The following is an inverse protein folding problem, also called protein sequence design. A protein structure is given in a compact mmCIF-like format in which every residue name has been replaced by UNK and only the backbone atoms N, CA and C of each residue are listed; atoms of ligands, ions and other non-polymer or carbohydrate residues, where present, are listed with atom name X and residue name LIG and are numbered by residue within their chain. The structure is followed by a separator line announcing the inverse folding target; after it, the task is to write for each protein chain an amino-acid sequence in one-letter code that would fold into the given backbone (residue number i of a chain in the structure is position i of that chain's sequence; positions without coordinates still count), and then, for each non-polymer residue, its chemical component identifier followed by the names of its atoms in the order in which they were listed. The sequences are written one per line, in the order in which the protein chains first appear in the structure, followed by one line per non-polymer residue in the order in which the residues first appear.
data_IF_913008915610
#
_entry.id   IF_913008915610
#
_cell.length_a   1.000
_cell.length_b   1.000
_cell.length_c   1.000
_cell.angle_alpha   90.00
_cell.angle_beta   90.00
_cell.angle_gamma   90.00
#
_symmetry.space_group_name_H-M   'P 1'
#
loop_
_entity.id
_entity.type
_entity.pdbx_description
1 polymer ?
#
# COMPACT_ATOMS: atom_id res chain seq x y z
N UNK A 1 27.23 57.47 -54.76
CA UNK A 1 26.80 59.08 -55.40
C UNK A 1 25.24 59.19 -54.93
N UNK A 2 24.95 59.99 -53.77
CA UNK A 2 23.66 61.06 -54.06
C UNK A 2 22.79 60.92 -52.91
N UNK A 3 22.33 60.72 -51.68
CA UNK A 3 22.05 61.67 -51.28
C UNK A 3 20.75 62.25 -50.29
N UNK A 4 20.86 61.79 -49.04
CA UNK A 4 20.00 62.71 -48.03
C UNK A 4 19.04 63.03 -48.78
N UNK A 5 17.55 62.78 -48.31
CA UNK A 5 17.00 63.92 -47.42
C UNK A 5 16.09 63.47 -45.94
N UNK A 6 16.07 64.23 -45.01
CA UNK A 6 15.55 64.51 -43.83
C UNK A 6 14.07 64.86 -43.78
N UNK A 7 13.26 64.58 -43.34
CA UNK A 7 12.02 65.26 -42.88
C UNK A 7 11.64 65.11 -41.90
N UNK A 8 11.86 65.88 -41.13
CA UNK A 8 11.21 65.89 -39.41
C UNK A 8 9.91 66.64 -39.66
N UNK A 9 8.70 66.29 -38.99
CA UNK A 9 7.56 66.64 -38.65
C UNK A 9 7.24 66.47 -36.96
N UNK A 10 7.14 67.31 -36.54
CA UNK A 10 6.17 67.86 -35.40
C UNK A 10 4.79 67.65 -35.84
N UNK A 11 4.13 66.96 -34.76
CA UNK A 11 2.42 66.66 -34.73
C UNK A 11 2.53 66.10 -33.09
N UNK A 12 2.12 67.51 -32.13
CA UNK A 12 1.18 68.03 -31.10
C UNK A 12 0.45 66.96 -30.31
N UNK A 13 1.18 66.77 -28.89
CA UNK A 13 0.38 65.74 -28.20
C UNK A 13 -0.86 66.64 -27.56
N UNK A 14 -2.19 65.65 -27.94
CA UNK A 14 -3.26 65.96 -26.83
C UNK A 14 -3.32 64.72 -25.75
N UNK A 15 -3.44 65.56 -24.41
CA UNK A 15 -3.44 64.76 -23.09
C UNK A 15 -5.29 64.81 -22.92
N UNK A 16 -5.62 63.64 -23.38
CA UNK A 16 -7.15 63.15 -22.79
C UNK A 16 -6.93 62.89 -21.52
N UNK A 17 -7.45 63.50 -20.77
CA UNK A 17 -7.64 63.25 -19.29
C UNK A 17 -9.06 62.29 -19.49
N UNK A 18 -9.15 61.04 -19.17
CA UNK A 18 -10.14 60.13 -18.38
C UNK A 18 -9.92 60.19 -17.05
N UNK A 19 -11.46 60.50 -16.06
CA UNK A 19 -11.30 60.33 -15.00
C UNK A 19 -11.83 58.97 -15.24
N UNK A 20 -11.00 58.52 -14.53
CA UNK A 20 -11.34 56.29 -13.64
C UNK A 20 -12.03 56.80 -12.56
N UNK A 21 -13.08 56.97 -12.31
CA UNK A 21 -13.64 56.16 -11.00
C UNK A 21 -13.82 55.08 -10.48
N UNK A 22 -12.91 55.64 -9.03
CA UNK A 22 -11.89 54.27 -8.49
C UNK A 22 -13.48 53.48 -7.60
N UNK A 23 -13.30 52.04 -8.12
CA UNK A 23 -13.78 51.33 -7.60
C UNK A 23 -13.47 51.14 -6.47
N UNK A 24 -13.93 50.90 -5.19
CA UNK A 24 -13.58 50.36 -4.33
C UNK A 24 -13.37 48.99 -4.22
N UNK A 25 -12.41 48.25 -4.09
CA UNK A 25 -12.32 46.66 -3.95
C UNK A 25 -12.38 46.78 -2.67
N UNK A 26 -13.13 45.59 -2.19
CA UNK A 26 -13.59 45.09 -1.32
C UNK A 26 -12.53 44.07 -1.35
N UNK A 27 -11.55 44.11 0.17
CA UNK A 27 -10.49 43.54 0.78
C UNK A 27 -11.12 42.02 0.96
N UNK A 28 -10.92 41.21 -0.60
CA UNK A 28 -10.77 39.95 0.25
C UNK A 28 -9.81 39.49 1.41
N UNK A 29 -10.20 39.19 2.17
CA UNK A 29 -9.02 38.78 3.77
C UNK A 29 -8.86 37.05 2.60
N UNK A 30 -7.59 37.44 1.48
CA UNK A 30 -6.88 35.68 1.57
C UNK A 30 -6.22 35.90 2.63
N UNK A 31 -6.86 33.78 3.32
CA UNK A 31 -5.78 33.24 3.94
C UNK A 31 -4.80 33.31 3.82
N UNK A 32 -3.77 33.63 3.97
CA UNK A 32 -2.19 33.32 3.09
C UNK A 32 -2.67 31.33 3.03
N UNK A 33 -2.31 30.96 1.99
CA UNK A 33 -2.67 29.30 1.58
C UNK A 33 -0.87 28.93 2.25
N UNK A 34 -0.94 28.22 3.25
CA UNK A 34 0.59 27.37 3.54
C UNK A 34 1.41 27.45 2.34
N UNK A 35 2.43 27.99 2.22
CA UNK A 35 3.55 27.28 1.43
C UNK A 35 4.38 25.99 1.67
N UNK A 36 3.20 25.30 1.38
CA UNK A 36 4.28 23.78 1.82
C UNK A 36 5.55 23.18 1.53
N UNK A 37 5.81 23.94 0.64
CA UNK A 37 7.41 24.30 -0.08
C UNK A 37 7.91 24.58 0.81
N UNK A 38 8.04 26.27 1.35
CA UNK A 38 8.89 26.58 2.52
C UNK A 38 9.19 25.96 3.63
N UNK A 39 8.34 25.43 4.35
CA UNK A 39 7.38 24.24 5.66
C UNK A 39 8.63 23.31 4.93
N UNK A 40 8.85 22.60 4.22
CA UNK A 40 9.85 21.40 3.83
C UNK A 40 10.56 21.67 3.53
N UNK A 41 11.57 22.78 2.71
CA UNK A 41 12.41 23.22 2.86
C UNK A 41 13.52 23.25 3.83
N UNK A 42 13.46 22.36 5.12
CA UNK A 42 14.42 22.08 6.00
C UNK A 42 14.83 20.52 5.91
N UNK A 43 13.60 19.45 5.28
CA UNK A 43 14.01 18.35 5.00
C UNK A 43 14.94 17.70 3.93
N UNK A 44 15.92 16.94 4.57
CA UNK A 44 17.07 16.62 4.03
C UNK A 44 16.63 15.06 3.95
N UNK A 45 17.07 14.38 2.60
CA UNK A 45 16.89 12.75 2.20
C UNK A 45 18.05 12.60 2.89
N UNK A 46 18.36 11.54 3.58
CA UNK A 46 19.63 10.96 3.87
C UNK A 46 19.14 9.51 4.24
N UNK A 47 20.17 8.73 3.41
CA UNK A 47 20.16 6.93 3.72
C UNK A 47 20.58 6.24 4.75
N UNK A 48 19.08 6.03 5.65
CA UNK A 48 19.66 5.13 6.83
C UNK A 48 19.46 4.01 6.58
N UNK A 49 19.92 3.44 5.76
CA UNK A 49 19.74 1.56 5.43
C UNK A 49 18.58 1.22 5.04
N UNK A 50 18.17 -0.12 5.42
CA UNK A 50 19.93 -1.08 5.02
C UNK A 50 20.38 -1.19 3.95
N UNK A 51 21.64 -0.62 4.11
CA UNK A 51 22.92 -0.66 3.02
C UNK A 51 22.95 -1.67 2.17
N UNK A 52 22.29 -3.12 2.50
CA UNK A 52 23.00 -4.24 2.15
C UNK A 52 21.53 -5.41 2.50
N UNK A 53 20.39 -5.13 2.02
CA UNK A 53 19.13 -5.72 1.86
C UNK A 53 18.67 -6.11 0.70
N UNK A 54 19.34 -5.95 -0.21
CA UNK A 54 18.54 -6.33 -1.29
C UNK A 54 17.19 -5.43 -1.53
N UNK A 55 16.62 -6.42 -2.67
CA UNK A 55 14.62 -5.38 -2.25
C UNK A 55 13.97 -5.78 -1.42
N UNK A 56 13.35 -4.92 -0.84
CA UNK A 56 12.41 -4.89 0.54
C UNK A 56 11.18 -5.06 -0.35
N UNK A 57 10.60 -5.35 0.41
CA UNK A 57 8.68 -5.94 0.17
C UNK A 57 7.89 -5.25 1.43
N UNK A 58 8.55 -5.58 2.34
CA UNK A 58 7.72 -4.96 3.95
C UNK A 58 8.78 -4.26 4.29
N UNK A 59 7.97 -3.07 5.25
CA UNK A 59 8.05 -2.33 6.08
C UNK A 59 6.95 -1.35 7.34
N UNK A 60 7.41 -2.13 8.50
CA UNK A 60 6.45 -1.60 9.24
C UNK A 60 7.12 -0.90 10.35
N UNK A 61 6.75 0.19 11.08
CA UNK A 61 6.80 1.31 12.51
C UNK A 61 6.35 0.00 13.30
N UNK A 62 6.77 0.64 14.63
CA UNK A 62 6.68 -0.47 15.93
C UNK A 62 5.33 1.37 16.52
N UNK A 63 4.28 0.46 16.54
CA UNK A 63 3.63 1.61 17.53
C UNK A 63 3.74 1.77 18.74
N UNK A 64 3.89 3.35 19.37
CA UNK A 64 4.31 4.07 19.98
C UNK A 64 5.52 4.15 20.12
N UNK A 65 6.31 3.60 19.74
CA UNK A 65 8.00 3.81 19.42
C UNK A 65 8.45 4.51 18.05
N UNK A 66 8.45 5.58 18.17
CA UNK A 66 9.33 6.84 16.34
C UNK A 66 10.71 6.10 16.19
N UNK A 67 11.55 5.30 16.54
CA UNK A 67 12.43 4.51 16.83
C UNK A 67 12.52 3.45 16.06
N UNK A 68 11.75 2.62 16.06
CA UNK A 68 11.76 1.04 15.96
C UNK A 68 10.89 0.41 14.76
N UNK A 69 11.83 -0.26 13.53
CA UNK A 69 11.27 -0.76 12.31
C UNK A 69 11.34 -1.96 11.97
N UNK A 70 10.69 -2.76 11.74
CA UNK A 70 11.04 -3.91 11.22
C UNK A 70 11.57 -3.39 9.24
N UNK A 71 11.98 -4.28 8.82
CA UNK A 71 12.14 -4.47 7.16
C UNK A 71 11.93 -5.57 6.89
N UNK A 72 11.00 -5.93 5.74
CA UNK A 72 11.52 -7.74 5.37
C UNK A 72 11.85 -7.44 3.62
N UNK A 73 12.83 -8.50 2.99
CA UNK A 73 13.83 -8.47 1.91
C UNK A 73 13.04 -9.67 1.29
N UNK A 74 13.10 -9.73 0.26
CA UNK A 74 13.03 -11.04 -1.28
C UNK A 74 14.03 -11.69 -0.94
N UNK A 75 15.03 -11.86 0.13
CA UNK A 75 16.26 -13.06 -0.06
C UNK A 75 16.97 -12.87 1.12
N UNK A 76 16.90 -11.38 2.51
CA UNK A 76 17.22 -11.56 3.32
C UNK A 76 16.97 -11.43 4.65
N UNK A 77 15.62 -11.70 4.91
CA UNK A 77 15.07 -12.16 5.83
C UNK A 77 14.04 -11.06 6.46
N UNK A 78 14.55 -10.81 7.91
CA UNK A 78 13.67 -9.70 8.51
C UNK A 78 14.62 -8.78 9.20
N UNK A 79 15.28 -7.66 8.86
CA UNK A 79 15.96 -6.78 9.59
C UNK A 79 14.93 -5.91 10.82
N UNK A 80 15.48 -5.68 12.29
CA UNK A 80 15.11 -4.61 12.81
C UNK A 80 16.03 -3.41 13.48
N UNK A 81 15.56 -2.07 12.91
CA UNK A 81 16.12 -1.36 13.82
C UNK A 81 15.50 -0.50 15.41
N UNK A 82 16.52 -0.46 16.35
CA UNK A 82 15.58 0.74 17.46
C UNK A 82 15.87 1.71 17.86
N UNK A 83 16.56 2.25 16.84
CA UNK A 83 17.58 3.71 16.70
C UNK A 83 17.14 4.59 15.22
N UNK A 84 16.25 4.18 14.80
CA UNK A 84 15.59 5.17 13.67
C UNK A 84 16.61 5.17 12.56
N UNK A 85 17.07 3.55 12.31
CA UNK A 85 17.92 3.44 10.83
C UNK A 85 19.12 3.92 11.15
N UNK A 86 19.80 3.81 12.09
CA UNK A 86 21.19 3.77 12.48
C UNK A 86 22.24 2.90 12.22
N UNK A 87 21.25 1.88 12.56
CA UNK A 87 21.71 0.54 12.68
C UNK A 87 20.60 -0.29 12.92
N UNK A 88 21.19 -1.76 11.94
CA UNK A 88 20.12 -2.58 11.65
C UNK A 88 20.69 -3.97 11.57
N UNK A 89 19.26 -5.18 13.04
CA UNK A 89 20.25 -6.45 12.74
C UNK A 89 19.25 -6.77 12.08
N UNK A 90 19.61 -8.36 11.80
CA UNK A 90 18.97 -9.45 11.26
C UNK A 90 18.43 -9.95 12.50
N UNK A 91 16.81 -10.81 12.51
CA UNK A 91 16.31 -10.79 13.73
C UNK A 91 15.37 -12.11 12.98
N UNK A 92 15.67 -12.33 11.86
CA UNK A 92 14.76 -13.78 11.56
C UNK A 92 15.77 -15.22 11.17
N UNK A 93 17.25 -14.53 11.36
CA UNK A 93 17.88 -15.90 10.77
C UNK A 93 18.27 -16.61 12.04
N UNK A 94 17.73 -17.90 11.93
CA UNK A 94 18.11 -18.89 13.04
C UNK A 94 16.69 -19.68 13.30
N UNK A 95 15.53 -19.06 12.54
CA UNK A 95 14.44 -19.35 13.36
C UNK A 95 13.99 -19.24 11.24
N UNK A 96 13.76 -18.58 10.75
CA UNK A 96 12.88 -18.54 9.20
C UNK A 96 13.60 -19.80 8.31
N UNK A 97 13.00 -20.43 7.76
CA UNK A 97 13.38 -21.29 6.65
C UNK A 97 13.75 -20.94 5.47
N UNK A 98 13.24 -19.68 5.29
CA UNK A 98 12.88 -18.56 3.84
C UNK A 98 13.95 -17.49 4.49
N UNK A 99 14.17 -17.01 3.24
CA UNK A 99 14.85 -15.63 3.52
C UNK A 99 14.02 -14.68 2.74
N UNK A 100 12.58 -15.39 2.28
CA UNK A 100 11.36 -14.33 1.33
C UNK A 100 10.60 -13.41 2.21
N UNK A 101 10.72 -12.48 2.52
CA UNK A 101 9.22 -11.75 2.99
C UNK A 101 8.07 -11.19 1.88
N UNK A 102 6.77 -11.04 2.57
CA UNK A 102 6.37 -10.77 2.26
C UNK A 102 5.80 -9.39 2.59
N UNK A 103 5.41 -9.42 4.29
CA UNK A 103 4.77 -8.39 4.41
C UNK A 103 4.80 -9.30 5.85
N UNK A 104 4.76 -7.53 7.14
CA UNK A 104 5.15 -7.51 8.25
C UNK A 104 3.97 -6.63 8.89
N UNK A 105 3.06 -6.94 9.81
CA UNK A 105 2.69 -6.39 10.84
C UNK A 105 3.15 -6.73 12.49
N UNK A 106 3.01 -5.19 12.96
CA UNK A 106 2.75 -5.06 14.34
C UNK A 106 1.78 -4.99 14.65
N UNK A 107 1.25 -5.18 15.76
CA UNK A 107 0.18 -5.62 16.85
C UNK A 107 0.01 -3.95 17.38
N UNK A 108 -1.15 -3.48 17.26
CA UNK A 108 -1.26 -1.72 17.90
C UNK A 108 -1.46 -1.62 19.00
N UNK A 109 -2.40 -3.05 19.87
CA UNK A 109 -2.27 -3.34 21.26
C UNK A 109 -1.21 -3.83 22.14
N UNK A 110 -0.58 -4.64 21.60
CA UNK A 110 0.86 -5.11 21.77
C UNK A 110 2.09 -5.09 21.12
N UNK A 111 2.95 -3.88 21.08
CA UNK A 111 4.34 -4.18 19.90
C UNK A 111 5.02 -5.28 20.03
N UNK A 112 4.56 -6.35 21.53
CA UNK A 112 5.79 -7.11 21.53
C UNK A 112 5.46 -8.77 20.35
N UNK A 113 3.38 -8.08 19.74
CA UNK A 113 3.12 -9.53 19.02
C UNK A 113 3.25 -8.88 17.50
N UNK A 114 4.27 -9.55 16.67
CA UNK A 114 4.86 -9.36 15.31
C UNK A 114 4.32 -10.59 15.04
N UNK A 115 3.05 -10.37 13.36
CA UNK A 115 3.33 -11.54 12.23
C UNK A 115 4.43 -10.83 11.26
N UNK A 116 4.52 -12.19 10.53
CA UNK A 116 5.09 -12.06 9.42
C UNK A 116 4.65 -13.10 8.18
N UNK A 117 4.30 -12.31 7.49
CA UNK A 117 3.88 -13.31 5.74
C UNK A 117 5.44 -13.52 4.89
N UNK A 118 5.40 -14.91 4.85
CA UNK A 118 6.81 -15.07 3.90
C UNK A 118 6.31 -15.15 2.13
N UNK A 119 7.18 -15.15 1.32
CA UNK A 119 7.12 -15.06 -0.19
C UNK A 119 7.45 -13.33 -0.71
N UNK A 120 7.78 -13.62 -1.78
CA UNK A 120 7.97 -12.34 -2.55
C UNK A 120 6.47 -12.26 -2.95
N UNK A 121 6.04 -11.15 -2.78
CA UNK A 121 4.09 -11.10 -3.67
C UNK A 121 4.52 -10.30 -4.75
N UNK A 122 6.00 -9.55 -4.63
CA UNK A 122 5.99 -8.63 -6.25
C UNK A 122 6.81 -9.50 -7.16
N UNK A 123 5.62 -10.00 -7.44
CA UNK A 123 5.98 -11.05 -8.86
C UNK A 123 7.01 -10.45 -9.91
N UNK A 124 7.69 -10.86 -10.21
CA UNK A 124 8.81 -10.22 -11.37
C UNK A 124 9.42 -10.85 -11.75
N UNK A 125 9.82 -10.56 -13.37
CA UNK A 125 10.30 -11.76 -14.55
C UNK A 125 11.15 -12.05 -14.43
N UNK A 126 12.03 -12.23 -13.52
CA UNK A 126 13.72 -13.42 -13.42
C UNK A 126 13.27 -14.19 -12.60
N UNK A 127 12.82 -14.05 -11.17
CA UNK A 127 12.94 -15.24 -10.08
C UNK A 127 11.90 -14.46 -9.22
N UNK A 128 11.30 -15.40 -8.24
CA UNK A 128 9.83 -14.71 -7.34
C UNK A 128 10.23 -16.09 -6.47
N UNK A 129 10.92 -15.86 -5.12
CA UNK A 129 10.97 -16.61 -4.22
C UNK A 129 9.79 -17.02 -3.27
N UNK A 130 9.68 -18.44 -2.61
CA UNK A 130 8.31 -18.77 -2.41
C UNK A 130 8.70 -18.17 -0.33
N UNK A 131 7.67 -18.69 -0.07
CA UNK A 131 7.30 -18.11 1.32
C UNK A 131 7.11 -19.47 1.48
N UNK A 132 6.96 -19.73 3.07
CA UNK A 132 6.58 -21.28 3.78
C UNK A 132 5.60 -20.98 4.85
N UNK A 133 4.87 -20.14 4.29
CA UNK A 133 3.55 -19.17 5.57
C UNK A 133 3.61 -18.26 6.17
N UNK A 134 3.42 -18.29 7.67
CA UNK A 134 3.31 -17.02 8.25
C UNK A 134 4.04 -17.34 9.79
N UNK A 135 5.31 -16.44 9.98
CA UNK A 135 6.00 -16.72 11.63
C UNK A 135 5.34 -15.76 12.38
N UNK A 136 4.78 -15.90 13.87
CA UNK A 136 4.85 -14.99 14.81
C UNK A 136 5.81 -14.85 15.59
N UNK A 137 6.07 -13.63 16.38
CA UNK A 137 6.86 -13.48 17.82
C UNK A 137 5.90 -12.77 18.37
N UNK A 138 6.80 -13.31 20.13
CA UNK A 138 5.80 -12.22 21.01
C UNK A 138 6.48 -11.83 22.11
N UNK A 139 7.68 -11.49 21.66
CA UNK A 139 8.79 -10.73 22.10
C UNK A 139 9.31 -9.69 21.11
N UNK A 140 8.71 -8.80 20.74
CA UNK A 140 9.28 -8.17 19.87
C UNK A 140 10.36 -7.92 18.64
N UNK A 141 9.85 -9.29 17.89
CA UNK A 141 10.89 -10.26 17.25
C UNK A 141 12.58 -10.55 17.55
N UNK A 142 12.41 -10.64 18.83
CA UNK A 142 13.75 -11.45 19.63
C UNK A 142 13.74 -13.50 18.89
N UNK A 143 12.48 -13.88 18.94
CA UNK A 143 12.07 -15.19 18.50
C UNK A 143 10.57 -15.18 18.05
N UNK A 144 10.79 -16.50 16.89
CA UNK A 144 9.70 -16.50 15.56
C UNK A 144 9.62 -18.41 16.23
N UNK A 145 8.00 -18.10 15.77
CA UNK A 145 7.26 -19.57 15.69
C UNK A 145 6.89 -19.68 14.79
N UNK A 146 7.02 -20.28 13.56
CA UNK A 146 5.96 -20.92 12.26
C UNK A 146 4.84 -21.19 12.79
N UNK A 147 3.38 -20.66 12.74
CA UNK A 147 2.01 -20.58 12.76
C UNK A 147 1.28 -21.38 11.39
N UNK A 148 1.40 -21.86 10.42
CA UNK A 148 0.82 -22.37 9.39
C UNK A 148 0.99 -21.85 7.96
N UNK A 149 0.01 -21.99 7.38
CA UNK A 149 -0.39 -21.67 5.98
C UNK A 149 0.90 -21.63 5.22
N UNK A 150 1.89 -22.70 5.22
CA UNK A 150 2.91 -22.84 4.21
C UNK A 150 2.98 -22.97 2.90
N UNK A 151 1.44 -23.82 2.62
CA UNK A 151 1.00 -23.94 1.25
C UNK A 151 0.53 -22.98 0.41
N UNK A 152 0.21 -21.40 1.18
CA UNK A 152 0.16 -20.17 0.66
C UNK A 152 1.00 -19.68 -0.18
N UNK A 153 2.42 -20.05 -0.39
CA UNK A 153 3.53 -19.88 -1.32
C UNK A 153 4.14 -18.02 -1.01
N UNK A 154 2.57 -16.99 -1.22
CA UNK A 154 3.14 -15.67 -1.62
C UNK A 154 1.80 -14.95 -0.61
N UNK A 155 2.55 -14.01 0.47
CA UNK A 155 1.69 -13.39 1.01
C UNK A 155 1.84 -12.35 0.74
N UNK A 156 0.68 -11.66 0.46
CA UNK A 156 0.76 -9.80 0.46
C UNK A 156 0.99 -9.10 1.21
N UNK A 157 -0.38 -9.45 2.11
CA UNK A 157 -0.53 -8.49 3.58
C UNK A 157 -0.78 -9.42 4.44
N UNK A 158 -0.62 -8.64 5.56
CA UNK A 158 -0.87 -9.16 6.78
C UNK A 158 -1.58 -8.02 7.75
N UNK A 159 -2.67 -7.90 8.27
CA UNK A 159 -3.87 -7.55 8.83
C UNK A 159 -4.10 -7.29 10.21
N UNK A 160 -3.79 -7.02 11.01
CA UNK A 160 -3.83 -7.34 12.91
C UNK A 160 -4.97 -6.35 13.60
N UNK A 161 -6.36 -7.65 13.88
CA UNK A 161 -7.10 -6.30 14.36
C UNK A 161 -6.10 -5.33 15.59
N UNK A 162 -6.76 -3.90 15.90
CA UNK A 162 -5.67 -3.09 16.06
C UNK A 162 -6.14 -3.40 17.82
N UNK A 163 -7.12 -3.89 18.66
CA UNK A 163 -7.92 -4.25 19.92
C UNK A 163 -7.29 -5.40 20.40
N UNK A 164 -6.89 -6.67 19.67
CA UNK A 164 -7.09 -7.73 19.87
C UNK A 164 -5.88 -8.41 18.83
N UNK A 165 -4.22 -8.85 19.10
CA UNK A 165 -3.29 -9.29 18.56
C UNK A 165 -3.72 -11.06 18.31
N UNK A 166 -4.65 -11.32 18.92
CA UNK A 166 -4.83 -12.93 18.61
C UNK A 166 -6.19 -12.82 17.07
N UNK A 167 -6.84 -11.62 16.79
CA UNK A 167 -7.69 -11.59 15.56
C UNK A 167 -6.53 -11.17 14.57
N UNK A 168 -6.40 -12.53 13.40
CA UNK A 168 -5.22 -11.79 12.32
C UNK A 168 -5.82 -12.21 10.84
N UNK A 169 -5.53 -11.39 10.36
CA UNK A 169 -5.99 -12.03 8.68
C UNK A 169 -4.63 -11.75 7.46
N UNK A 170 -4.55 -12.73 6.83
CA UNK A 170 -3.02 -12.80 6.03
C UNK A 170 -4.18 -13.42 4.27
N UNK A 171 -3.68 -11.97 3.32
CA UNK A 171 -3.94 -11.96 2.19
C UNK A 171 -2.83 -12.86 1.39
N UNK A 172 -3.48 -14.00 1.02
CA UNK A 172 -2.69 -15.15 0.18
C UNK A 172 -2.84 -14.82 -1.47
N UNK A 173 -1.55 -14.73 -1.92
CA UNK A 173 -1.84 -14.77 -3.75
C UNK A 173 -1.75 -16.36 -4.35
N UNK A 174 -1.73 -17.11 -3.28
CA UNK A 174 -0.51 -18.35 -3.29
C UNK A 174 0.17 -18.67 -4.96
N UNK A 175 0.97 -19.69 -5.53
CA UNK A 175 1.83 -19.90 -6.26
C UNK A 175 1.58 -19.05 -7.62
N UNK A 176 2.81 -18.63 -7.66
CA UNK A 176 2.66 -17.66 -8.88
C UNK A 176 2.84 -18.29 -10.01
N UNK A 177 2.96 -19.67 -10.25
CA UNK A 177 3.23 -20.70 -11.44
C UNK A 177 2.13 -21.15 -11.82
N UNK A 178 1.55 -21.06 -11.27
CA UNK A 178 0.25 -22.26 -11.55
C UNK A 178 -1.40 -22.44 -10.67
N UNK A 179 -2.22 -22.82 -10.85
CA UNK A 179 -3.56 -23.05 -9.83
C UNK A 179 -3.18 -23.21 -8.25
N UNK A 180 -3.80 -22.93 -7.88
CA UNK A 180 -3.28 -23.07 -6.21
C UNK A 180 -4.48 -23.17 -4.71
N UNK A 181 -5.16 -24.17 -4.49
CA UNK A 181 -6.21 -24.24 -4.03
C UNK A 181 -5.84 -23.20 -2.45
N UNK A 182 -4.67 -22.67 -2.13
CA UNK A 182 -4.19 -21.68 -0.77
C UNK A 182 -4.27 -20.66 -1.22
N UNK A 183 -5.07 -19.71 -1.82
CA UNK A 183 -5.17 -18.33 -2.60
C UNK A 183 -6.66 -18.21 -1.60
N UNK A 184 -6.38 -16.66 -1.50
CA UNK A 184 -7.71 -15.52 -0.77
C UNK A 184 -7.36 -15.44 0.51
N UNK A 185 -8.44 -15.17 1.42
CA UNK A 185 -8.20 -14.28 2.86
C UNK A 185 -8.18 -15.61 3.64
N UNK A 186 -7.17 -15.65 4.65
CA UNK A 186 -7.48 -16.25 6.07
C UNK A 186 -7.45 -15.56 7.31
N UNK A 187 -8.57 -15.53 8.19
CA UNK A 187 -8.31 -15.39 9.36
C UNK A 187 -7.84 -16.18 10.41
N UNK A 188 -7.31 -16.33 11.41
CA UNK A 188 -7.16 -16.42 12.32
C UNK A 188 -8.25 -15.78 14.03
N UNK A 189 -8.76 -16.64 14.59
CA UNK A 189 -8.90 -15.89 16.17
C UNK A 189 -8.41 -16.17 17.29
N UNK A 190 -7.26 -17.18 17.33
CA UNK A 190 -6.41 -17.39 18.29
C UNK A 190 -5.12 -16.96 18.12
N UNK A 191 -4.51 -16.40 17.71
CA UNK A 191 -3.02 -15.96 17.29
C UNK A 191 -2.47 -17.12 16.40
N UNK A 192 -3.08 -17.37 15.58
CA UNK A 192 -2.46 -18.12 14.40
C UNK A 192 -2.69 -19.67 14.65
N UNK A 193 -2.93 -20.18 15.88
CA UNK A 193 -3.01 -21.63 16.12
C UNK A 193 -3.69 -22.34 15.07
N UNK A 194 -5.55 -21.73 14.97
CA UNK A 194 -6.29 -22.39 13.79
C UNK A 194 -6.03 -21.23 12.54
N UNK A 195 -6.41 -21.46 11.43
CA UNK A 195 -6.93 -20.73 10.02
C UNK A 195 -8.32 -20.82 9.45
N UNK A 196 -9.17 -20.34 8.82
CA UNK A 196 -9.94 -20.55 8.59
C UNK A 196 -10.15 -19.63 7.00
N UNK A 197 -10.08 -20.53 5.77
CA UNK A 197 -10.33 -19.24 4.66
C UNK A 197 -11.31 -18.41 4.60
N UNK A 198 -11.32 -17.37 4.90
CA UNK A 198 -12.53 -16.98 4.78
C UNK A 198 -13.09 -16.00 3.34
N UNK A 199 -12.31 -15.90 2.00
CA UNK A 199 -12.27 -15.44 0.68
C UNK A 199 -11.46 -16.23 0.17
N UNK A 200 -12.30 -16.92 -1.02
CA UNK A 200 -11.81 -17.20 -1.76
C UNK A 200 -12.80 -17.48 -3.02
N UNK A 201 -12.13 -17.63 -4.41
CA UNK A 201 -12.74 -16.64 -5.23
C UNK A 201 -12.40 -18.11 -6.36
N UNK A 202 -11.39 -18.28 -6.68
CA UNK A 202 -11.04 -19.94 -7.35
C UNK A 202 -9.33 -19.89 -7.41
N UNK A 203 -8.70 -21.06 -7.73
CA UNK A 203 -7.40 -21.31 -7.58
C UNK A 203 -6.81 -20.69 -8.69
N UNK A 204 -6.84 -19.75 -9.16
CA UNK A 204 -5.69 -18.81 -10.03
C UNK A 204 -6.28 -17.55 -9.37
N UNK A 205 -6.99 -17.31 -8.54
CA UNK A 205 -7.28 -15.81 -7.83
C UNK A 205 -6.94 -15.71 -6.75
N UNK A 206 -5.65 -15.12 -6.32
CA UNK A 206 -4.98 -14.92 -4.85
C UNK A 206 -5.83 -13.28 -4.76
N UNK A 207 -4.96 -13.17 -3.09
CA UNK A 207 -5.54 -11.98 -2.75
C UNK A 207 -3.94 -11.29 -2.76
N UNK A 208 -4.45 -10.18 -3.21
CA UNK A 208 -3.17 -8.70 -3.67
C UNK A 208 -2.90 -7.94 -2.71
N UNK A 209 -3.92 -7.42 -2.02
CA UNK A 209 -4.19 -6.74 -1.08
C UNK A 209 -5.19 -6.60 0.19
N UNK A 210 -5.08 -5.83 1.36
CA UNK A 210 -5.98 -6.31 2.53
C UNK A 210 -6.05 -5.15 3.23
N UNK A 211 -6.54 -4.54 3.86
CA UNK A 211 -6.87 -3.34 4.74
C UNK A 211 -8.38 -3.04 5.67
N UNK A 212 -7.91 -2.58 7.00
CA UNK A 212 -9.45 -2.52 8.02
C UNK A 212 -9.19 -1.30 8.19
N UNK A 213 -10.86 -0.85 8.86
CA UNK A 213 -10.93 0.05 9.06
C UNK A 213 -10.44 0.18 10.81
N UNK A 214 -9.46 0.71 11.16
CA UNK A 214 -9.27 0.92 12.53
C UNK A 214 -9.70 1.09 13.68
N UNK A 215 -11.15 2.15 12.84
CA UNK A 215 -11.80 2.77 13.89
C UNK A 215 -13.09 1.57 13.98
N UNK A 216 -13.57 0.99 12.98
CA UNK A 216 -14.37 -0.09 13.02
C UNK A 216 -13.88 -1.33 12.54
N UNK A 217 -13.16 -2.58 13.19
CA UNK A 217 -12.60 -3.41 12.75
C UNK A 217 -13.02 -4.78 11.99
N UNK A 218 -14.74 -4.74 12.06
CA UNK A 218 -15.73 -5.37 11.40
C UNK A 218 -15.68 -4.63 9.82
N UNK A 219 -15.11 -3.88 9.05
CA UNK A 219 -15.12 -3.18 8.10
C UNK A 219 -13.66 -3.80 7.59
N UNK A 220 -13.55 -4.39 6.38
CA UNK A 220 -12.34 -5.07 5.91
C UNK A 220 -12.56 -4.60 3.96
N UNK A 221 -11.58 -4.27 3.68
CA UNK A 221 -11.02 -4.55 2.33
C UNK A 221 -10.10 -5.27 1.85
N UNK A 222 -10.34 -5.82 0.24
CA UNK A 222 -9.76 -6.42 0.45
C UNK A 222 -9.93 -6.69 -1.72
N UNK A 223 -8.53 -6.65 -2.13
CA UNK A 223 -8.21 -6.36 -3.73
C UNK A 223 -7.43 -8.08 -3.62
N UNK A 224 -8.66 -8.55 -5.02
CA UNK A 224 -7.99 -9.64 -5.40
C UNK A 224 -7.02 -9.93 -6.97
N UNK A 225 -6.58 -10.52 -7.19
CA UNK A 225 -5.58 -10.22 -8.52
C UNK A 225 -5.92 -12.12 -9.30
N UNK A 226 -6.23 -12.02 -10.49
CA UNK A 226 -5.84 -13.40 -11.33
C UNK A 226 -4.59 -12.87 -12.09
N UNK A 227 -3.77 -13.89 -12.04
CA UNK A 227 -2.41 -14.03 -12.29
C UNK A 227 -1.56 -15.14 -12.70
N UNK A 228 -1.15 -15.83 -13.38
CA UNK A 228 0.29 -16.40 -13.47
C UNK A 228 1.40 -16.08 -13.83
N UNK A 229 2.19 -16.48 -13.83
CA UNK A 229 3.69 -16.39 -14.01
C UNK A 229 4.33 -17.31 -15.38
N UNK A 230 4.71 -17.11 -16.17
CA UNK A 230 5.56 -18.33 -17.65
C UNK A 230 7.26 -17.39 -17.41
N UNK A 231 7.76 -18.34 -17.66
CA UNK A 231 9.19 -17.87 -18.23
C UNK A 231 9.56 -16.69 -18.91
N UNK A 232 8.90 -16.75 -19.62
CA UNK A 232 8.61 -15.61 -21.15
C UNK A 232 7.54 -14.34 -20.42
N UNK A 233 6.25 -14.75 -19.39
CA UNK A 233 5.18 -13.91 -19.63
C UNK A 233 4.67 -13.28 -18.15
N UNK A 234 4.51 -12.48 -17.68
CA UNK A 234 3.30 -12.43 -16.72
C UNK A 234 1.92 -12.51 -17.73
N UNK A 235 1.01 -13.09 -16.94
CA UNK A 235 -0.60 -13.32 -17.20
C UNK A 235 -0.95 -12.22 -16.11
N UNK A 236 -1.30 -10.86 -16.10
CA UNK A 236 -2.18 -10.14 -14.72
C UNK A 236 -3.60 -9.96 -15.70
N UNK A 237 -4.34 -10.01 -14.74
CA UNK A 237 -5.64 -9.87 -14.79
C UNK A 237 -6.69 -10.75 -15.29
N UNK A 238 -8.12 -10.52 -15.38
CA UNK A 238 -8.89 -11.28 -15.40
C UNK A 238 -10.47 -11.19 -14.90
N UNK A 239 -11.71 -12.06 -14.76
CA UNK A 239 -12.55 -11.98 -13.88
C UNK A 239 -12.77 -12.18 -12.73
N UNK A 240 -11.65 -12.62 -12.32
CA UNK A 240 -11.45 -13.08 -10.48
C UNK A 240 -10.64 -11.23 -10.31
N UNK A 241 -10.32 -10.69 -10.43
CA UNK A 241 -9.39 -9.15 -10.25
C UNK A 241 -10.64 -8.40 -9.56
N UNK A 242 -10.97 -7.64 -8.43
CA UNK A 242 -11.94 -7.44 -7.61
C UNK A 242 -11.74 -6.61 -6.34
N UNK A 243 -12.29 -5.63 -6.07
CA UNK A 243 -12.43 -5.12 -5.22
C UNK A 243 -13.68 -5.64 -4.07
N UNK A 244 -13.63 -6.30 -2.90
CA UNK A 244 -14.65 -6.81 -1.79
C UNK A 244 -14.41 -6.14 -0.47
N UNK A 245 -15.70 -6.09 -0.18
CA UNK A 245 -15.65 -5.11 0.87
C UNK A 245 -15.96 -6.03 2.19
N UNK A 246 -16.17 -6.54 3.58
CA UNK A 246 -16.39 -7.25 4.63
C UNK A 246 -17.34 -6.21 5.28
N UNK A 247 -18.22 -6.39 5.86
CA UNK A 247 -19.02 -5.45 7.47
C UNK A 247 -18.73 -6.05 8.39
N UNK A 248 -18.59 -7.25 8.53
CA UNK A 248 -19.09 -8.50 9.43
C UNK A 248 -17.35 -8.93 9.94
N UNK A 249 -16.78 -8.29 9.89
CA UNK A 249 -15.29 -8.52 10.53
C UNK A 249 -14.31 -10.05 9.62
N UNK A 250 -14.80 -10.10 8.02
CA UNK A 250 -14.69 -11.04 7.43
C UNK A 250 -15.09 -11.96 7.10
N UNK A 251 -16.25 -12.35 7.41
CA UNK A 251 -17.74 -14.01 7.80
C UNK A 251 -18.09 -13.51 6.18
N UNK A 252 -18.65 -12.45 5.53
CA UNK A 252 -19.05 -12.06 4.46
C UNK A 252 -18.37 -11.17 3.87
N UNK A 253 -18.34 -11.00 2.27
CA UNK A 253 -17.55 -10.45 1.37
C UNK A 253 -18.63 -10.23 0.34
N UNK A 254 -18.54 -8.71 -0.19
CA UNK A 254 -19.70 -8.15 -1.58
C UNK A 254 -18.06 -7.47 -2.41
N UNK A 255 -18.60 -7.86 -3.48
CA UNK A 255 -17.53 -7.26 -4.71
C UNK A 255 -18.57 -5.39 -4.65
N UNK A 256 -17.31 -4.44 -4.56
CA UNK A 256 -17.80 -3.24 -5.12
C UNK A 256 -16.62 -2.69 -5.67
N UNK A 257 -16.89 -2.71 -6.65
CA UNK A 257 -16.50 -2.17 -8.23
C UNK A 257 -16.91 -1.63 -9.10
N UNK A 258 -17.62 -0.99 -8.12
CA UNK A 258 -19.20 0.39 -9.50
C UNK A 258 -17.91 1.67 -9.50
N UNK A 259 -17.51 2.03 -10.55
CA UNK A 259 -17.17 2.88 -11.14
C UNK A 259 -15.34 2.36 -11.85
N UNK A 260 -15.03 1.25 -11.33
CA UNK A 260 -13.86 0.74 -11.84
C UNK A 260 -14.08 -0.12 -13.17
N UNK A 261 -12.53 0.16 -14.02
CA UNK A 261 -12.49 -0.77 -15.07
C UNK A 261 -13.47 -2.32 -14.78
N UNK A 262 -13.78 -2.21 -16.26
CA UNK A 262 -14.51 -4.19 -16.17
C UNK A 262 -13.20 -4.56 -16.22
N UNK A 263 -12.08 -4.52 -17.01
CA UNK A 263 -11.00 -5.79 -17.20
C UNK A 263 -10.07 -4.82 -16.05
N UNK A 264 -9.42 -5.11 -14.80
CA UNK A 264 -8.52 -5.05 -14.19
C UNK A 264 -7.68 -6.19 -14.24
N UNK A 265 -6.50 -5.72 -13.64
CA UNK A 265 -4.70 -6.37 -13.30
C UNK A 265 -4.84 -6.79 -11.95
N UNK A 266 -3.39 -6.28 -11.21
CA UNK A 266 -3.36 -6.20 -9.89
C UNK A 266 -3.86 -4.89 -9.30
N UNK A 267 -4.72 -4.84 -8.10
CA UNK A 267 -5.27 -4.08 -7.31
C UNK A 267 -4.22 -3.80 -6.38
N UNK A 268 -4.35 -2.77 -5.57
CA UNK A 268 -4.01 -1.94 -4.20
C UNK A 268 -4.94 -1.51 -3.31
N UNK A 269 -5.51 -1.66 -2.40
CA UNK A 269 -6.84 -0.85 -1.34
C UNK A 269 -6.38 -0.25 -0.29
N UNK A 270 -6.38 0.80 -0.20
CA UNK A 270 -6.20 1.65 1.61
C UNK A 270 -7.42 2.04 1.98
N UNK A 271 -8.12 1.58 3.36
CA UNK A 271 -8.99 2.80 3.80
C UNK A 271 -8.08 3.69 4.35
N UNK A 272 -9.11 4.95 4.91
CA UNK A 272 -7.93 5.94 5.36
C UNK A 272 -8.27 6.23 6.90
N UNK A 273 -7.57 5.68 7.35
CA UNK A 273 -7.46 6.09 9.02
C UNK A 273 -8.00 7.22 9.69
N UNK A 274 -8.05 8.67 9.04
CA UNK A 274 -8.63 9.64 9.69
C UNK A 274 -10.26 9.82 9.01
N UNK A 275 -10.35 9.35 7.63
CA UNK A 275 -12.13 9.65 7.03
C UNK A 275 -12.04 7.67 6.82
N UNK A 276 -12.37 7.09 7.34
CA UNK A 276 -13.19 5.63 7.12
C UNK A 276 -14.36 5.62 6.03
N UNK A 277 -14.55 6.07 5.41
CA UNK A 277 -15.86 6.66 4.29
C UNK A 277 -14.85 6.40 2.93
N UNK A 278 -13.39 7.02 2.94
CA UNK A 278 -12.18 7.23 2.01
C UNK A 278 -11.54 6.34 1.81
N UNK A 279 -11.78 5.94 0.98
CA UNK A 279 -11.24 4.14 0.42
C UNK A 279 -10.24 5.09 -0.85
N UNK A 280 -8.66 4.65 -1.16
CA UNK A 280 -7.90 4.36 -2.11
C UNK A 280 -7.98 3.09 -2.68
N UNK A 281 -7.88 3.30 -3.89
CA UNK A 281 -7.36 2.15 -4.80
C UNK A 281 -6.50 2.52 -6.44
N UNK A 282 -5.34 1.75 -5.92
CA UNK A 282 -4.59 1.39 -7.19
C UNK A 282 -4.70 0.46 -8.16
N UNK A 283 -5.22 0.54 -9.28
CA UNK A 283 -5.43 -0.17 -10.03
C UNK A 283 -4.97 -0.72 -11.09
N UNK A 284 -4.84 -1.97 -11.89
CA UNK A 284 -3.87 -1.66 -13.01
C UNK A 284 -5.03 -2.09 -13.61
N UNK A 285 -5.20 -1.75 -15.44
CA UNK A 285 -6.35 -1.73 -16.29
C UNK A 285 -4.97 -1.42 -17.62
N UNK A 286 -5.56 -1.16 -18.59
CA UNK A 286 -5.87 -0.39 -19.88
C UNK A 286 -5.47 0.78 -19.84
N UNK A 287 -4.21 1.45 -20.32
CA UNK A 287 -3.44 2.72 -20.59
C UNK A 287 -4.25 3.73 -20.11
N UNK A 288 -5.57 3.62 -20.39
CA UNK A 288 -6.56 5.18 -20.12
C UNK A 288 -7.23 4.85 -19.00
N UNK A 289 -6.86 3.75 -18.53
CA UNK A 289 -8.11 3.33 -16.87
C UNK A 289 -7.04 3.25 -15.82
N UNK A 290 -6.10 2.89 -16.17
CA UNK A 290 -5.17 2.44 -15.16
C UNK A 290 -4.74 3.62 -14.22
N UNK A 291 -4.77 4.00 -13.01
CA UNK A 291 -4.36 4.75 -12.27
C UNK A 291 -5.06 4.56 -10.76
N UNK A 292 -5.08 5.79 -9.71
CA UNK A 292 -6.01 5.53 -8.49
C UNK A 292 -6.96 6.10 -8.57
N UNK A 293 -8.08 5.40 -7.88
CA UNK A 293 -9.55 5.28 -7.83
C UNK A 293 -9.40 5.91 -6.26
N UNK A 294 -10.25 6.87 -6.30
CA UNK A 294 -10.80 7.24 -4.78
C UNK A 294 -12.29 6.99 -4.90
N UNK A 295 -12.91 6.38 -3.57
CA UNK A 295 -14.40 6.37 -3.68
C UNK A 295 -14.16 7.23 -1.88
N UNK A 296 -15.60 8.06 -1.42
CA UNK A 296 -15.90 9.03 -0.27
C UNK A 296 -16.70 8.62 0.09
N UNK A 297 -17.56 7.36 0.00
CA UNK A 297 -18.63 7.09 0.69
C UNK A 297 -18.47 5.46 0.67
N UNK A 298 -17.07 4.61 1.39
CA UNK A 298 -16.86 3.76 1.86
C UNK A 298 -16.77 2.37 0.99
N UNK A 299 -16.41 3.05 -0.70
CA UNK A 299 -16.47 1.93 -1.25
C UNK A 299 -17.12 1.53 -2.35
N UNK A 300 -18.60 2.34 -2.26
CA UNK A 300 -19.80 1.98 -2.71
C UNK A 300 -19.79 2.52 -4.04
N UNK A 301 -18.75 3.41 -4.53
CA UNK A 301 -18.56 4.07 -5.63
C UNK A 301 -17.14 4.70 -6.09
N UNK A 302 -16.77 4.63 -6.89
CA UNK A 302 -15.47 4.83 -7.38
C UNK A 302 -15.21 5.85 -8.13
N UNK A 303 -14.16 6.92 -8.23
CA UNK A 303 -14.14 8.09 -9.15
C UNK A 303 -12.00 8.30 -9.36
#
# INVERSE_FOLDING_TARGET
MRKLITIILLGSITISLTAQKQKKSEETKTTSAINYDSVFQALKWRCIGPFRGGRANAICGVPGNDQAFFVGYTGGGVSKTDDGGLTWRNVSDGFFKVGSIGDIAVSESDPNVVYVGTGEHAIRGVMTSYGDGVYKSVDGGKTWKNIGLQNTRHISDVVIHPNNPDIVYVAAQGTAHGPNPDRGIFKSTDGGQTWRKVLFVNDSTGASSLSMDTKNPRILYAATWQHRRYPWKVESGGNGCSIWKSNDGGETWNKINSGLPAQMGKIGVSVSRANPDRVFAIVEAEKSKAGLYRSDDGGMSWA
#
